data_IF_525691984892
#
_entry.id   IF_525691984892
#
_cell.length_a   1.000
_cell.length_b   1.000
_cell.length_c   1.000
_cell.angle_alpha   90.00
_cell.angle_beta   90.00
_cell.angle_gamma   90.00
#
_symmetry.space_group_name_H-M   'P 1'
#
loop_
_entity.id
_entity.type
_entity.pdbx_description
1 polymer ?
#
# COMPACT_ATOMS: atom_id res chain seq x y z
N UNK A 1 25.82 -35.94 19.67
CA UNK A 1 24.96 -35.65 20.84
C UNK A 1 25.57 -36.47 22.09
N UNK A 2 26.23 -37.30 22.28
CA UNK A 2 26.69 -37.52 23.69
C UNK A 2 27.98 -36.55 24.08
N UNK A 3 28.72 -36.03 23.33
CA UNK A 3 29.88 -35.22 23.52
C UNK A 3 29.20 -33.53 24.39
N UNK A 4 27.81 -33.34 23.83
CA UNK A 4 27.21 -32.15 23.54
C UNK A 4 26.07 -32.15 25.56
N UNK A 5 26.14 -33.50 25.67
CA UNK A 5 25.43 -33.49 27.25
C UNK A 5 26.04 -33.85 28.17
N UNK A 6 27.62 -33.75 27.75
CA UNK A 6 28.85 -34.05 29.07
C UNK A 6 28.83 -32.81 28.83
N UNK A 7 29.40 -31.79 27.97
CA UNK A 7 29.65 -30.52 28.13
C UNK A 7 28.37 -29.47 28.62
N UNK A 8 27.12 -30.08 28.89
CA UNK A 8 26.31 -29.20 29.23
C UNK A 8 25.68 -29.18 31.01
N UNK A 9 26.50 -30.89 31.13
CA UNK A 9 26.77 -31.24 32.95
C UNK A 9 27.75 -30.71 32.98
N UNK A 10 29.05 -30.23 32.57
CA UNK A 10 29.80 -29.25 32.99
C UNK A 10 29.69 -28.02 33.44
N UNK A 11 29.04 -27.52 32.56
CA UNK A 11 28.48 -26.66 32.60
C UNK A 11 27.46 -26.17 33.43
N UNK A 12 26.81 -26.94 33.76
CA UNK A 12 25.80 -27.17 35.26
C UNK A 12 26.10 -26.99 36.57
N UNK A 13 27.74 -27.15 36.92
CA UNK A 13 28.04 -27.60 37.64
C UNK A 13 29.27 -26.64 38.04
N UNK A 14 29.07 -25.72 37.33
CA UNK A 14 29.92 -24.43 37.58
C UNK A 14 29.30 -23.44 37.05
N UNK A 15 28.35 -22.91 38.41
CA UNK A 15 27.33 -21.47 38.81
C UNK A 15 27.90 -20.32 38.06
N UNK A 16 29.66 -20.61 37.87
CA UNK A 16 30.15 -18.89 37.16
C UNK A 16 30.11 -19.33 35.47
N UNK A 17 30.11 -20.67 35.02
CA UNK A 17 30.45 -20.34 33.89
C UNK A 17 28.55 -20.97 33.48
N UNK A 18 27.54 -20.98 34.43
CA UNK A 18 25.92 -21.39 33.88
C UNK A 18 25.36 -20.00 34.24
N UNK A 19 26.20 -19.03 35.05
CA UNK A 19 25.08 -17.78 34.85
C UNK A 19 25.82 -16.86 33.86
N UNK A 20 26.83 -16.88 33.40
CA UNK A 20 27.56 -16.44 31.71
C UNK A 20 26.94 -17.33 30.66
N UNK A 21 26.77 -18.29 30.86
CA UNK A 21 26.07 -18.95 29.84
C UNK A 21 24.24 -18.37 29.35
N UNK A 22 23.55 -18.49 30.84
CA UNK A 22 22.42 -17.56 31.13
C UNK A 22 22.26 -16.16 30.29
N UNK A 23 23.25 -15.61 30.66
CA UNK A 23 23.70 -14.25 30.32
C UNK A 23 23.71 -13.79 29.02
N UNK A 24 24.10 -14.94 28.06
CA UNK A 24 24.74 -14.64 26.85
C UNK A 24 23.16 -15.36 26.17
N UNK A 25 22.79 -16.87 26.27
CA UNK A 25 21.91 -17.04 26.18
C UNK A 25 20.70 -15.85 26.37
N UNK A 26 20.01 -15.34 27.11
CA UNK A 26 19.12 -14.46 27.27
C UNK A 26 19.76 -13.47 26.84
N UNK A 27 20.82 -12.72 26.33
CA UNK A 27 20.80 -11.81 25.17
C UNK A 27 21.01 -12.06 24.07
N UNK A 28 21.21 -13.58 23.56
CA UNK A 28 20.89 -13.64 21.71
C UNK A 28 19.28 -13.53 22.05
N UNK A 29 18.66 -14.10 23.29
CA UNK A 29 17.00 -14.11 23.05
C UNK A 29 16.60 -12.56 22.72
N UNK A 30 17.13 -11.86 23.70
CA UNK A 30 16.48 -10.90 23.60
C UNK A 30 17.24 -9.70 22.38
N UNK A 31 18.22 -10.31 21.81
CA UNK A 31 18.54 -9.28 20.16
C UNK A 31 17.58 -10.24 19.64
N UNK A 32 17.34 -11.54 19.41
CA UNK A 32 16.64 -11.44 18.34
C UNK A 32 15.04 -12.00 18.56
N UNK A 33 14.50 -11.96 19.30
CA UNK A 33 13.11 -10.89 19.60
C UNK A 33 12.95 -9.70 19.65
N UNK A 34 13.87 -8.41 19.41
CA UNK A 34 14.07 -7.06 19.39
C UNK A 34 14.12 -7.15 17.86
N UNK A 35 15.15 -7.72 17.35
CA UNK A 35 15.61 -7.56 16.19
C UNK A 35 14.39 -7.75 15.68
N UNK A 36 13.34 -8.96 15.80
CA UNK A 36 12.23 -9.07 14.68
C UNK A 36 10.85 -7.77 15.02
N UNK A 37 11.25 -7.40 16.51
CA UNK A 37 10.31 -5.77 16.74
C UNK A 37 10.54 -5.10 15.93
N UNK A 38 11.89 -4.84 15.85
CA UNK A 38 12.66 -3.69 15.22
C UNK A 38 12.52 -3.51 13.31
N UNK A 39 11.86 -4.65 13.14
CA UNK A 39 11.27 -4.81 11.81
C UNK A 39 10.32 -3.95 11.11
N UNK A 40 9.15 -3.74 11.61
CA UNK A 40 7.61 -3.93 11.70
C UNK A 40 7.30 -2.73 11.96
N UNK A 41 7.90 -1.60 10.64
CA UNK A 41 7.04 0.20 10.52
C UNK A 41 6.96 0.84 11.80
N UNK A 42 7.51 2.05 11.52
CA UNK A 42 7.88 3.27 12.11
C UNK A 42 6.28 4.23 12.65
N UNK A 43 5.80 4.55 13.92
CA UNK A 43 4.74 4.98 14.15
C UNK A 43 4.04 6.47 13.73
N UNK A 44 5.47 7.06 13.32
CA UNK A 44 5.51 8.23 12.70
C UNK A 44 5.70 8.57 11.65
N UNK A 45 4.88 7.93 10.54
CA UNK A 45 5.24 7.55 9.35
C UNK A 45 5.18 9.18 8.50
N UNK A 46 4.13 9.93 9.02
CA UNK A 46 4.04 11.25 8.12
C UNK A 46 5.44 12.37 8.53
N UNK A 47 5.37 11.99 9.33
CA UNK A 47 6.86 12.85 9.73
C UNK A 47 7.71 13.14 8.71
N UNK A 48 8.56 14.07 8.13
CA UNK A 48 9.28 14.53 6.79
C UNK A 48 8.82 14.27 5.33
N UNK A 49 7.16 14.09 5.52
CA UNK A 49 6.87 13.78 4.34
C UNK A 49 6.56 15.02 3.56
N UNK A 50 6.80 15.66 2.19
CA UNK A 50 6.24 16.64 1.60
C UNK A 50 4.99 16.89 1.63
N UNK A 51 3.98 18.35 2.37
CA UNK A 51 3.05 18.70 2.30
C UNK A 51 2.95 19.23 0.48
N UNK A 52 1.48 18.32 0.10
CA UNK A 52 1.32 18.58 -1.18
C UNK A 52 -0.15 18.71 -1.27
N UNK A 53 -0.90 19.73 -1.59
CA UNK A 53 -2.26 19.90 -1.87
C UNK A 53 -2.56 19.08 -3.22
N UNK A 54 -4.07 18.29 -3.05
CA UNK A 54 -4.00 18.32 -4.31
C UNK A 54 -4.71 19.08 -5.20
N UNK A 55 -4.34 19.05 -6.27
CA UNK A 55 -4.70 19.72 -7.70
C UNK A 55 -5.98 19.19 -8.43
N UNK A 56 -7.24 20.08 -8.04
CA UNK A 56 -8.40 20.08 -8.74
C UNK A 56 -9.45 20.21 -6.86
N UNK A 57 -10.92 20.09 -7.69
CA UNK A 57 -11.86 20.18 -6.58
C UNK A 57 -12.17 18.94 -5.95
N UNK A 58 -11.75 19.12 -4.84
CA UNK A 58 -12.00 17.72 -3.73
C UNK A 58 -13.69 17.40 -3.20
N UNK A 59 -13.75 16.67 -3.55
CA UNK A 59 -15.78 16.81 -3.14
C UNK A 59 -15.91 16.38 -1.92
N UNK A 60 -16.86 17.91 -1.19
CA UNK A 60 -16.88 17.75 0.32
C UNK A 60 -17.98 16.48 0.23
N UNK A 61 -17.26 15.91 1.71
CA UNK A 61 -18.38 14.81 2.10
C UNK A 61 -18.75 15.24 3.52
N UNK A 62 -19.94 14.99 3.29
CA UNK A 62 -20.97 15.54 4.73
C UNK A 62 -20.56 14.09 6.06
N UNK A 63 -19.66 14.38 6.91
CA UNK A 63 -19.38 12.99 7.60
C UNK A 63 -20.75 12.43 8.48
N UNK A 64 -21.03 11.50 8.19
CA UNK A 64 -22.49 11.24 9.14
C UNK A 64 -22.21 10.71 10.69
N UNK A 65 -23.25 11.02 11.42
CA UNK A 65 -23.22 10.86 13.02
C UNK A 65 -22.97 8.84 12.95
N UNK A 66 -21.61 8.50 13.15
CA UNK A 66 -21.98 6.75 13.58
C UNK A 66 -21.08 6.43 15.04
N UNK A 67 -21.77 7.06 16.21
CA UNK A 67 -21.43 7.20 17.17
C UNK A 67 -20.85 7.78 18.11
N UNK A 68 -20.60 8.52 18.91
CA UNK A 68 -19.68 9.22 20.17
C UNK A 68 -18.16 9.54 19.70
N UNK A 69 -17.98 8.05 19.49
CA UNK A 69 -15.87 8.08 19.33
C UNK A 69 -15.75 7.83 18.08
N UNK A 70 -16.93 8.52 16.83
CA UNK A 70 -16.50 8.89 15.66
C UNK A 70 -15.76 10.40 15.44
N UNK A 71 -14.93 11.01 15.85
CA UNK A 71 -14.03 12.50 15.99
C UNK A 71 -13.71 12.15 14.69
N UNK A 72 -12.90 13.75 14.43
CA UNK A 72 -11.94 14.05 13.10
C UNK A 72 -10.84 13.12 13.49
N UNK A 73 -10.42 12.89 14.87
CA UNK A 73 -9.07 12.06 14.55
C UNK A 73 -8.64 11.08 14.44
N UNK A 74 -10.20 10.60 14.93
CA UNK A 74 -10.24 9.04 14.75
C UNK A 74 -10.44 8.90 13.30
N UNK A 75 -11.49 9.51 12.67
CA UNK A 75 -11.75 9.68 11.61
C UNK A 75 -10.30 9.18 10.28
N UNK A 76 -9.47 10.28 10.84
CA UNK A 76 -8.44 10.33 10.12
C UNK A 76 -7.04 9.69 10.40
N UNK A 77 -7.77 9.11 11.54
CA UNK A 77 -6.24 7.78 11.77
C UNK A 77 -7.13 6.59 11.40
N UNK A 78 -8.38 6.26 11.22
CA UNK A 78 -8.95 4.88 10.37
C UNK A 78 -8.50 5.28 8.24
N UNK A 79 -8.44 6.77 7.98
CA UNK A 79 -8.83 6.90 6.91
C UNK A 79 -7.01 6.88 6.24
N UNK A 80 -6.28 7.15 7.22
CA UNK A 80 -4.45 6.81 6.66
C UNK A 80 -3.87 6.12 7.66
N UNK A 81 -4.21 5.23 8.97
CA UNK A 81 -3.43 3.72 9.34
C UNK A 81 -3.07 3.45 8.20
N UNK A 82 -1.63 3.22 8.38
CA UNK A 82 -1.07 1.93 7.41
C UNK A 82 -1.41 0.56 7.99
N UNK A 83 -1.99 -0.57 6.92
CA UNK A 83 -1.72 -2.05 7.30
C UNK A 83 -0.71 -2.82 6.97
N UNK A 84 0.82 -1.87 6.05
CA UNK A 84 1.76 -2.62 5.53
C UNK A 84 1.17 -3.24 4.57
N UNK A 85 1.10 -2.16 3.70
CA UNK A 85 0.63 -3.15 2.15
C UNK A 85 0.85 -2.49 1.30
N UNK A 86 2.51 -1.84 0.99
CA UNK A 86 3.18 -1.00 -0.05
C UNK A 86 3.06 -1.75 -1.26
N UNK A 87 2.75 -0.51 -2.29
CA UNK A 87 2.24 -0.89 -3.58
C UNK A 87 3.53 0.25 -4.30
N UNK A 88 3.80 1.02 -3.82
CA UNK A 88 4.78 2.48 -4.77
C UNK A 88 5.15 3.01 -4.24
N UNK A 89 6.59 3.63 -4.41
CA UNK A 89 6.80 4.85 -3.53
C UNK A 89 6.09 5.73 -3.24
N UNK A 90 5.74 6.49 -2.08
CA UNK A 90 5.12 7.21 -1.49
C UNK A 90 5.11 8.32 -2.35
N UNK A 91 6.57 9.14 -2.25
CA UNK A 91 6.78 10.01 -3.50
C UNK A 91 6.32 10.29 -4.93
N UNK A 92 6.62 8.84 -5.39
CA UNK A 92 6.45 8.76 -6.97
C UNK A 92 4.66 8.95 -6.54
N UNK A 93 3.79 8.32 -6.20
CA UNK A 93 2.16 8.23 -6.20
C UNK A 93 2.03 9.61 -6.27
N UNK A 94 2.39 10.60 -5.40
CA UNK A 94 2.19 11.86 -4.95
C UNK A 94 2.45 12.71 -6.67
N UNK A 95 3.35 12.42 -7.49
CA UNK A 95 3.88 12.77 -8.54
C UNK A 95 3.60 12.46 -10.00
N UNK A 96 3.43 11.29 -9.71
CA UNK A 96 2.74 10.19 -11.47
C UNK A 96 1.63 10.83 -11.82
N UNK A 97 2.37 11.61 -12.90
CA UNK A 97 1.06 11.63 -13.97
C UNK A 97 0.17 10.19 -14.91
N UNK A 98 -0.87 10.92 -14.87
CA UNK A 98 -1.93 9.48 -15.85
C UNK A 98 -1.16 9.49 -17.21
N UNK A 99 -1.46 8.32 -17.90
CA UNK A 99 -0.74 7.58 -18.80
C UNK A 99 -1.06 8.68 -20.18
N UNK A 100 -1.98 8.83 -20.38
CA UNK A 100 -2.11 9.45 -21.88
C UNK A 100 -2.39 11.12 -21.12
N UNK A 101 -2.04 12.07 -20.20
CA UNK A 101 -2.07 13.48 -20.06
C UNK A 101 -1.11 13.52 -19.17
N UNK A 102 -1.56 14.76 -18.74
CA UNK A 102 -0.31 15.59 -17.80
C UNK A 102 -0.84 15.61 -16.14
N UNK A 103 -2.01 15.40 -16.09
CA UNK A 103 -2.79 15.39 -14.78
C UNK A 103 -2.09 14.47 -13.73
N UNK A 104 -2.20 14.58 -12.45
CA UNK A 104 -1.58 13.65 -11.81
C UNK A 104 -2.68 12.74 -11.69
N UNK A 105 -1.84 11.15 -11.08
CA UNK A 105 -2.54 10.05 -11.11
C UNK A 105 -3.40 10.43 -9.91
N UNK A 106 -3.31 10.48 -8.91
CA UNK A 106 -4.05 11.45 -8.07
C UNK A 106 -4.86 12.64 -8.25
N UNK A 107 -5.02 12.86 -8.96
CA UNK A 107 -6.26 13.93 -9.19
C UNK A 107 -7.40 13.18 -8.59
N UNK A 108 -8.57 14.44 -8.03
CA UNK A 108 -9.63 14.34 -7.52
C UNK A 108 -10.37 13.88 -8.86
N UNK A 109 -10.27 14.37 -10.18
CA UNK A 109 -11.16 13.90 -11.48
C UNK A 109 -11.55 12.36 -11.28
N UNK A 110 -9.90 11.93 -11.69
CA UNK A 110 -9.80 10.33 -11.76
C UNK A 110 -10.16 9.32 -10.79
N UNK A 111 -9.33 10.04 -9.62
CA UNK A 111 -10.02 8.86 -8.41
C UNK A 111 -11.57 8.99 -8.12
N UNK A 112 -12.20 9.64 -7.86
CA UNK A 112 -13.81 9.93 -8.16
C UNK A 112 -14.24 8.94 -9.56
N UNK A 113 -13.81 9.43 -10.50
CA UNK A 113 -14.19 8.52 -11.53
C UNK A 113 -14.45 6.70 -11.30
N UNK A 114 -12.87 6.67 -10.89
CA UNK A 114 -12.93 4.68 -10.58
C UNK A 114 -13.58 4.56 -8.88
N UNK A 115 -14.00 5.32 -8.28
CA UNK A 115 -14.81 4.92 -7.11
C UNK A 115 -13.89 5.17 -5.70
N UNK A 116 -12.72 6.03 -5.95
CA UNK A 116 -11.78 6.02 -4.92
C UNK A 116 -12.21 7.78 -4.40
N UNK A 117 -12.26 7.84 -3.18
CA UNK A 117 -12.46 9.19 -2.71
C UNK A 117 -11.56 9.95 -2.08
N UNK A 118 -11.20 11.02 -2.75
CA UNK A 118 -10.60 12.29 -2.82
C UNK A 118 -10.01 13.10 -1.22
N UNK A 119 -9.41 13.29 -0.77
CA UNK A 119 -8.98 14.04 0.38
C UNK A 119 -8.14 15.17 0.49
N UNK A 120 -8.63 16.32 1.12
CA UNK A 120 -7.94 17.29 1.64
C UNK A 120 -6.47 16.58 2.50
N UNK A 121 -5.40 17.72 2.76
CA UNK A 121 -4.23 17.73 2.83
C UNK A 121 -4.47 17.68 4.74
N UNK A 122 -3.75 16.79 5.20
CA UNK A 122 -3.74 17.01 6.85
C UNK A 122 -2.64 16.62 7.63
N UNK A 123 -2.90 16.08 9.10
CA UNK A 123 -1.41 16.26 9.45
C UNK A 123 -1.47 14.26 8.99
N UNK A 124 -1.91 13.28 8.98
CA UNK A 124 -2.13 12.17 8.59
C UNK A 124 -2.06 12.00 6.97
N UNK A 125 -2.28 12.69 6.23
CA UNK A 125 -2.51 12.95 4.95
C UNK A 125 -1.40 13.95 4.55
N UNK A 126 -0.38 14.19 4.51
CA UNK A 126 0.53 15.45 3.84
C UNK A 126 0.83 15.50 2.29
N UNK A 127 0.55 14.17 1.61
CA UNK A 127 -0.28 14.73 0.21
C UNK A 127 -1.14 14.30 0.21
N UNK A 128 -2.11 14.51 0.50
CA UNK A 128 -3.23 14.82 0.21
C UNK A 128 -3.55 13.60 -1.45
N UNK A 129 -3.82 12.32 -0.27
CA UNK A 129 -4.09 11.28 -0.88
C UNK A 129 -5.77 11.15 -0.85
N UNK A 130 -6.04 10.24 -1.53
CA UNK A 130 -7.35 9.30 -1.50
C UNK A 130 -7.87 8.46 -0.25
N UNK A 131 -8.70 9.22 0.25
CA UNK A 131 -8.73 8.06 1.67
C UNK A 131 -8.56 6.50 1.08
N UNK A 132 -8.09 6.05 2.36
CA UNK A 132 -7.64 4.57 2.46
C UNK A 132 -6.23 4.56 1.93
N UNK A 133 -5.45 5.57 1.44
CA UNK A 133 -3.77 5.10 0.62
C UNK A 133 -3.73 6.15 1.82
N UNK A 134 -2.44 5.12 2.17
CA UNK A 134 -2.24 5.48 3.34
C UNK A 134 -0.32 5.25 3.25
N UNK A 135 0.43 5.81 3.81
CA UNK A 135 1.76 6.54 3.85
C UNK A 135 2.56 4.52 4.60
N UNK A 136 3.84 4.28 4.38
CA UNK A 136 4.15 3.49 5.19
C UNK A 136 5.89 3.30 4.99
N UNK A 137 6.56 3.60 6.23
CA UNK A 137 8.05 3.15 6.21
C UNK A 137 8.66 2.16 6.79
N UNK A 138 9.02 1.03 6.12
CA UNK A 138 9.81 0.32 6.82
C UNK A 138 11.11 0.80 7.63
N UNK A 139 11.26 0.24 9.22
CA UNK A 139 12.20 0.66 10.04
C UNK A 139 13.65 0.48 9.57
N UNK A 140 14.08 -0.64 8.77
CA UNK A 140 15.39 -0.68 7.46
C UNK A 140 15.44 -0.05 6.17
N UNK A 141 14.36 0.42 5.65
CA UNK A 141 14.44 1.13 4.51
C UNK A 141 13.63 2.41 4.78
N UNK A 142 14.14 3.52 5.03
CA UNK A 142 13.55 4.68 5.41
C UNK A 142 12.64 5.64 4.66
N UNK A 143 12.68 5.06 3.07
CA UNK A 143 11.99 4.97 1.84
C UNK A 143 10.24 5.47 2.32
N UNK A 144 9.51 6.23 2.00
CA UNK A 144 7.71 6.04 2.62
C UNK A 144 7.48 5.32 1.22
N UNK A 145 6.70 4.61 0.98
CA UNK A 145 5.74 3.72 0.19
C UNK A 145 4.22 4.53 0.68
N UNK A 146 3.70 3.98 -0.25
CA UNK A 146 1.94 4.09 -0.29
C UNK A 146 1.82 2.84 -0.59
N UNK A 147 0.66 2.28 0.17
CA UNK A 147 -0.61 1.32 0.15
C UNK A 147 -1.43 1.58 0.73
N UNK A 148 -2.57 0.53 0.04
CA UNK A 148 -4.13 0.34 0.21
C UNK A 148 -4.45 0.30 2.29
N UNK A 149 -5.20 0.66 3.04
CA UNK A 149 -5.35 -0.15 3.60
C UNK A 149 -6.89 -0.52 3.99
N UNK A 150 -7.18 -0.65 5.51
CA UNK A 150 -8.89 -1.05 5.25
C UNK A 150 -9.84 0.29 4.61
N UNK A 151 -9.87 1.21 4.92
CA UNK A 151 -10.39 2.46 4.43
C UNK A 151 -10.73 2.44 3.03
N UNK A 152 -9.67 2.22 2.21
CA UNK A 152 -9.44 2.02 1.10
C UNK A 152 -11.10 1.35 -0.03
N UNK A 153 -11.07 0.14 0.85
CA UNK A 153 -12.17 -0.98 0.89
C UNK A 153 -13.68 -1.12 1.13
N UNK A 154 -13.57 -0.24 2.88
CA UNK A 154 -14.39 0.01 3.19
C UNK A 154 -14.86 0.87 3.76
N UNK A 155 -14.67 2.10 2.90
CA UNK A 155 -15.47 3.42 2.97
C UNK A 155 -16.49 3.70 1.50
N UNK A 156 -17.73 4.29 1.73
CA UNK A 156 -18.73 4.88 1.09
C UNK A 156 -18.76 6.15 1.00
N UNK A 157 -19.35 6.69 -0.31
CA UNK A 157 -19.97 7.39 -0.46
C UNK A 157 -21.26 7.83 -1.00
N UNK A 158 -21.93 7.80 -0.15
CA UNK A 158 -23.50 8.19 -0.83
C UNK A 158 -23.69 9.09 -1.43
N UNK A 159 -24.09 9.65 -2.81
CA UNK A 159 -24.80 11.42 -3.10
C UNK A 159 -26.18 11.13 -3.39
N UNK A 160 -26.32 12.11 -3.13
CA UNK A 160 -28.18 12.11 -3.08
C UNK A 160 -28.24 13.73 -2.50
N UNK A 161 -29.29 14.42 -3.46
CA UNK A 161 -29.89 15.79 -3.65
C UNK A 161 -28.59 16.76 -3.66
N UNK A 162 -27.68 16.14 -4.77
CA UNK A 162 -26.00 17.48 -4.80
C UNK A 162 -25.42 17.25 -3.75
N UNK A 163 -25.46 16.35 -2.75
CA UNK A 163 -24.67 16.51 -1.20
C UNK A 163 -24.04 14.80 -1.60
N UNK A 164 -22.96 14.86 -1.32
CA UNK A 164 -22.12 13.68 -0.26
C UNK A 164 -22.11 13.50 0.59
N UNK A 165 -22.10 12.45 0.94
CA UNK A 165 -21.96 11.34 2.53
C UNK A 165 -21.16 10.22 2.69
N UNK A 166 -20.19 11.03 3.51
CA UNK A 166 -19.15 9.60 4.04
C UNK A 166 -19.88 8.92 4.85
N UNK A 167 -19.52 7.65 4.51
CA UNK A 167 -20.05 6.20 5.34
C UNK A 167 -19.02 5.24 5.46
N UNK A 168 -18.35 5.62 6.39
CA UNK A 168 -17.18 4.54 7.45
C UNK A 168 -17.36 3.34 7.46
N UNK A 169 -16.88 2.34 7.21
CA UNK A 169 -16.92 1.01 7.59
C UNK A 169 -18.08 0.21 6.20
N UNK A 170 -18.30 0.81 5.43
CA UNK A 170 -19.75 0.84 4.31
C UNK A 170 -18.59 0.05 3.58
N UNK A 171 -18.89 -1.09 2.21
CA UNK A 171 -18.81 -1.40 1.20
C UNK A 171 -18.10 -0.44 0.24
N UNK A 172 -16.88 0.02 -0.70
CA UNK A 172 -16.25 0.85 -1.07
C UNK A 172 -17.16 0.22 -2.89
N UNK A 173 -16.93 1.48 -3.56
CA UNK A 173 -17.41 1.72 -5.01
C UNK A 173 -16.60 1.56 -5.76
N UNK A 174 -15.18 1.21 -5.21
CA UNK A 174 -13.85 1.57 -6.17
C UNK A 174 -13.65 0.42 -7.18
N UNK A 175 -12.93 0.42 -8.13
CA UNK A 175 -12.78 0.13 -8.73
C UNK A 175 -11.28 -0.47 -9.53
N UNK A 176 -10.76 -1.98 -8.34
CA UNK A 176 -9.87 -2.42 -7.80
C UNK A 176 -9.09 -2.25 -9.17
N UNK A 177 -9.35 -3.01 -10.17
CA UNK A 177 -8.90 -3.55 -11.05
C UNK A 177 -8.25 -2.40 -12.12
N UNK A 178 -9.09 -1.31 -11.90
CA UNK A 178 -8.56 -0.23 -12.93
C UNK A 178 -7.40 0.67 -12.46
N UNK A 179 -7.29 0.50 -11.17
CA UNK A 179 -6.03 1.65 -10.33
C UNK A 179 -4.88 0.62 -10.66
N UNK A 180 -5.10 -0.69 -10.38
CA UNK A 180 -4.07 -1.33 -10.41
C UNK A 180 -3.11 -1.08 -12.43
N UNK A 181 -4.21 -1.18 -12.37
CA UNK A 181 -4.04 -1.57 -14.56
C UNK A 181 -3.58 -0.44 -14.94
N UNK A 182 -4.29 1.19 -14.26
CA UNK A 182 -3.64 2.50 -14.78
C UNK A 182 -2.31 2.84 -14.06
N UNK A 183 -2.14 2.48 -12.69
CA UNK A 183 -0.87 2.77 -12.84
C UNK A 183 0.19 2.01 -12.89
N UNK A 184 0.26 0.73 -13.58
CA UNK A 184 1.39 -0.08 -14.15
C UNK A 184 1.20 1.10 -16.16
N UNK A 185 0.34 1.24 -16.39
CA UNK A 185 0.17 2.28 -17.93
C UNK A 185 0.84 3.55 -17.62
N UNK A 186 0.97 4.19 -16.20
CA UNK A 186 1.60 5.60 -15.97
C UNK A 186 3.14 4.99 -15.34
N UNK A 187 3.36 4.30 -15.34
CA UNK A 187 4.65 4.40 -14.87
C UNK A 187 5.16 3.91 -15.93
N UNK A 188 4.94 2.98 -16.66
CA UNK A 188 5.70 2.46 -18.39
C UNK A 188 5.25 3.71 -18.94
N UNK A 189 4.50 4.57 -19.02
CA UNK A 189 4.70 5.43 -20.12
C UNK A 189 5.51 6.76 -19.79
N UNK A 190 5.56 6.96 -17.92
CA UNK A 190 6.39 7.72 -17.60
C UNK A 190 7.90 7.17 -17.83
N UNK A 191 8.02 5.96 -17.28
CA UNK A 191 9.41 5.25 -17.72
C UNK A 191 9.77 5.52 -19.39
N UNK A 192 9.07 5.39 -20.10
CA UNK A 192 9.66 5.65 -21.80
C UNK A 192 9.26 6.41 -22.29
N UNK A 193 8.56 7.33 -21.86
CA UNK A 193 8.34 9.25 -22.59
C UNK A 193 9.66 9.92 -21.79
N UNK A 194 10.53 10.59 -22.56
CA UNK A 194 11.33 11.33 -22.13
C UNK A 194 11.23 12.81 -21.23
N UNK A 195 10.08 13.44 -21.81
CA UNK A 195 9.59 14.54 -21.08
C UNK A 195 8.92 14.35 -19.73
N UNK A 196 7.95 13.41 -20.08
CA UNK A 196 6.89 12.65 -18.56
C UNK A 196 8.28 12.46 -17.45
N UNK A 197 9.00 11.56 -18.14
CA UNK A 197 10.10 10.89 -17.47
C UNK A 197 11.04 12.12 -16.64
N UNK A 198 10.79 13.40 -17.65
CA UNK A 198 11.92 14.53 -16.81
C UNK A 198 11.06 15.14 -15.99
N UNK A 199 10.07 15.67 -15.93
CA UNK A 199 9.05 16.36 -15.02
C UNK A 199 8.83 15.38 -13.34
N UNK A 200 8.74 13.97 -13.78
CA UNK A 200 8.71 13.14 -12.86
C UNK A 200 10.26 13.23 -11.51
N UNK A 201 10.63 12.98 -12.80
CA UNK A 201 12.16 12.96 -11.89
C UNK A 201 12.73 14.30 -11.18
N UNK A 202 12.20 15.25 -11.82
CA UNK A 202 12.53 16.60 -11.07
C UNK A 202 11.55 16.80 -9.67
N UNK A 203 9.97 16.15 -10.04
CA UNK A 203 9.75 16.27 -8.68
C UNK A 203 10.11 15.32 -7.87
N UNK A 204 10.66 14.10 -7.68
CA UNK A 204 10.92 13.12 -6.95
C UNK A 204 12.16 13.43 -6.32
N UNK A 205 12.97 13.70 -7.48
CA UNK A 205 14.54 13.77 -6.84
C UNK A 205 15.03 15.53 -6.54
N UNK A 206 14.30 16.48 -7.12
CA UNK A 206 14.54 17.78 -6.78
C UNK A 206 15.34 18.21 -7.85
N UNK A 207 15.21 19.65 -8.11
CA UNK A 207 16.29 20.35 -9.04
C UNK A 207 17.59 19.97 -9.39
N UNK A 208 18.28 20.00 -10.34
CA UNK A 208 19.40 19.59 -10.50
C UNK A 208 20.11 18.30 -10.52
N UNK A 209 19.37 17.20 -10.15
CA UNK A 209 19.56 15.84 -9.97
C UNK A 209 20.37 15.10 -11.16
N UNK A 210 22.10 14.10 -10.54
CA UNK A 210 22.81 14.03 -12.11
C UNK A 210 22.20 12.94 -12.92
N UNK A 211 22.65 12.80 -14.11
CA UNK A 211 22.81 11.61 -15.34
C UNK A 211 22.54 10.22 -14.54
N UNK A 212 23.33 9.95 -13.41
CA UNK A 212 23.46 9.35 -12.69
C UNK A 212 21.94 8.72 -11.80
N UNK A 213 21.75 10.06 -11.12
CA UNK A 213 20.34 9.46 -10.65
C UNK A 213 19.05 9.03 -10.87
N UNK A 214 19.16 10.19 -12.35
CA UNK A 214 18.07 9.85 -12.89
C UNK A 214 18.28 8.48 -13.83
N UNK A 215 19.21 8.07 -13.79
CA UNK A 215 19.52 6.44 -14.75
C UNK A 215 19.29 5.57 -13.40
N UNK A 216 19.24 5.43 -11.93
CA UNK A 216 18.96 4.84 -11.25
C UNK A 216 17.62 4.69 -10.83
N UNK A 217 16.47 6.30 -10.78
CA UNK A 217 15.43 6.29 -10.77
C UNK A 217 14.54 5.18 -11.52
N UNK A 218 15.06 5.24 -13.07
CA UNK A 218 14.61 4.24 -14.39
C UNK A 218 14.62 3.28 -14.07
N UNK A 219 16.10 2.88 -13.61
CA UNK A 219 16.14 1.10 -12.93
C UNK A 219 15.15 0.96 -11.86
N UNK A 220 14.78 1.50 -11.27
CA UNK A 220 13.67 1.20 -9.96
C UNK A 220 12.52 1.43 -10.60
N UNK A 221 12.26 2.19 -11.44
CA UNK A 221 11.31 2.42 -12.18
C UNK A 221 10.64 0.66 -12.97
N UNK A 222 11.67 0.85 -13.63
CA UNK A 222 11.55 -0.86 -14.29
C UNK A 222 11.42 -2.07 -13.28
N UNK A 223 12.00 -1.81 -11.99
CA UNK A 223 11.87 -3.11 -11.52
C UNK A 223 10.58 -3.15 -11.22
N UNK A 224 9.96 -2.05 -10.31
CA UNK A 224 8.78 -2.05 -10.03
C UNK A 224 7.71 -2.11 -11.04
N UNK A 225 7.75 -1.88 -12.02
CA UNK A 225 6.91 -1.83 -13.39
C UNK A 225 6.66 -3.40 -13.42
N UNK A 226 8.16 -4.46 -13.82
CA UNK A 226 7.94 -5.80 -13.69
C UNK A 226 7.57 -6.50 -12.37
N UNK A 227 7.70 -6.12 -10.89
CA UNK A 227 6.94 -6.56 -10.45
C UNK A 227 5.33 -6.48 -10.48
N UNK A 228 4.59 -5.39 -10.97
CA UNK A 228 3.76 -5.29 -10.99
C UNK A 228 3.30 -5.96 -12.16
N UNK A 229 3.65 -6.01 -13.16
CA UNK A 229 2.83 -6.69 -13.88
C UNK A 229 2.88 -8.27 -13.93
N UNK A 230 3.91 -8.84 -13.36
CA UNK A 230 4.16 -10.26 -12.92
C UNK A 230 3.36 -10.59 -12.11
N UNK A 231 2.37 -9.74 -11.40
CA UNK A 231 1.28 -9.64 -9.97
C UNK A 231 0.17 -9.70 -10.92
N UNK A 232 0.19 -8.79 -11.68
CA UNK A 232 -1.11 -8.74 -13.08
C UNK A 232 -1.45 -10.05 -13.71
N UNK A 233 -0.39 -10.45 -14.29
CA UNK A 233 0.02 -11.55 -15.23
C UNK A 233 -0.89 -13.06 -14.62
N UNK A 234 -0.62 -12.98 -13.15
CA UNK A 234 -1.15 -13.98 -12.24
C UNK A 234 -2.63 -14.07 -12.07
N UNK A 235 -2.87 -13.07 -12.04
CA UNK A 235 -4.65 -12.55 -12.00
C UNK A 235 -5.23 -12.15 -13.38
N UNK A 236 -4.84 -12.69 -14.48
CA UNK A 236 -5.64 -11.93 -15.26
C UNK A 236 -6.56 -12.79 -15.66
N UNK A 237 -7.97 -12.37 -15.92
CA UNK A 237 -9.06 -13.35 -16.37
C UNK A 237 -8.99 -13.76 -18.07
N UNK A 238 -8.93 -15.20 -18.37
CA UNK A 238 -9.27 -15.34 -19.86
C UNK A 238 -10.03 -14.41 -20.55
N UNK A 239 -9.22 -13.68 -21.54
CA UNK A 239 -10.22 -12.50 -22.46
C UNK A 239 -11.65 -13.06 -23.11
N UNK A 240 -11.45 -14.06 -23.48
CA UNK A 240 -12.61 -14.93 -24.19
C UNK A 240 -13.67 -15.35 -23.31
N UNK A 241 -13.54 -15.55 -22.20
CA UNK A 241 -14.47 -15.78 -21.48
C UNK A 241 -14.89 -14.71 -20.65
N UNK A 242 -14.57 -14.15 -19.75
CA UNK A 242 -14.76 -12.77 -19.24
C UNK A 242 -14.70 -11.37 -19.66
N UNK A 243 -15.38 -10.21 -19.46
CA UNK A 243 -15.11 -9.09 -20.39
C UNK A 243 -14.33 -8.44 -19.35
N UNK A 244 -13.96 -7.12 -19.97
CA UNK A 244 -12.51 -6.37 -19.52
C UNK A 244 -13.23 -5.84 -17.89
N UNK A 245 -13.83 -5.71 -17.82
CA UNK A 245 -14.40 -5.00 -16.56
C UNK A 245 -15.35 -5.85 -16.25
N UNK A 246 -14.92 -7.52 -15.74
CA UNK A 246 -15.92 -8.49 -15.04
C UNK A 246 -15.71 -8.19 -13.72
N UNK A 247 -15.23 -7.88 -13.16
CA UNK A 247 -15.28 -7.29 -11.49
C UNK A 247 -15.86 -5.96 -11.15
N UNK A 248 -15.07 -4.97 -12.07
CA UNK A 248 -15.85 -3.66 -12.12
C UNK A 248 -15.87 -2.73 -10.85
N UNK A 249 -17.12 -2.07 -10.72
CA UNK A 249 -16.70 -0.88 -9.34
C UNK A 249 -17.20 -2.33 -8.27
N UNK A 250 -16.78 -1.81 -7.14
CA UNK A 250 -17.30 -2.17 -5.49
C UNK A 250 -17.20 -3.59 -5.86
N UNK A 251 -16.67 -4.38 -6.44
CA UNK A 251 -16.52 -6.04 -5.81
C UNK A 251 -14.58 -6.51 -6.42
N UNK A 252 -14.48 -7.07 -5.86
CA UNK A 252 -13.06 -8.31 -6.01
C UNK A 252 -13.28 -9.84 -5.67
N UNK A 253 -12.73 -10.25 -6.47
CA UNK A 253 -12.01 -11.37 -5.95
C UNK A 253 -11.54 -11.57 -4.73
N UNK A 254 -11.32 -11.31 -3.75
CA UNK A 254 -10.04 -11.13 -3.17
C UNK A 254 -9.50 -12.12 -2.77
N UNK A 255 -10.44 -13.62 -2.79
CA UNK A 255 -9.71 -14.37 -2.29
C UNK A 255 -9.01 -15.21 -2.96
N UNK A 256 -9.03 -15.09 -4.50
CA UNK A 256 -8.59 -15.38 -5.82
C UNK A 256 -7.14 -15.06 -5.56
N UNK A 257 -7.13 -13.50 -5.55
CA UNK A 257 -6.16 -12.89 -5.78
C UNK A 257 -5.21 -13.19 -4.54
N UNK A 258 -5.47 -13.39 -3.58
CA UNK A 258 -4.75 -13.37 -2.30
C UNK A 258 -3.97 -15.02 -2.55
N UNK A 259 -5.32 -15.75 -2.76
CA UNK A 259 -4.38 -17.23 -3.02
C UNK A 259 -3.48 -17.13 -4.34
N UNK A 260 -3.16 -16.47 -5.39
CA UNK A 260 -2.30 -16.45 -6.26
C UNK A 260 -1.43 -15.90 -5.84
N UNK A 261 -1.07 -14.86 -5.39
CA UNK A 261 0.03 -14.16 -4.12
C UNK A 261 1.02 -15.22 -3.84
N UNK A 262 -0.12 -16.21 -2.84
CA UNK A 262 0.53 -17.20 -2.17
C UNK A 262 0.98 -18.37 -2.72
N UNK A 263 0.18 -19.33 -3.88
CA UNK A 263 0.79 -20.30 -4.56
C UNK A 263 0.94 -20.29 -5.37
N UNK A 264 1.15 -19.00 -6.31
CA UNK A 264 1.80 -18.40 -7.81
C UNK A 264 3.35 -17.57 -7.32
N UNK A 265 2.80 -16.64 -6.29
CA UNK A 265 4.05 -15.31 -6.81
C UNK A 265 5.32 -15.75 -5.51
N UNK A 266 4.50 -16.37 -4.08
CA UNK A 266 5.24 -16.50 -3.09
C UNK A 266 6.28 -18.26 -3.56
N UNK A 267 5.66 -18.97 -3.90
CA UNK A 267 6.50 -20.05 -4.44
C UNK A 267 7.25 -20.10 -5.61
N UNK A 268 7.33 -18.88 -5.88
CA UNK A 268 8.07 -18.44 -7.54
C UNK A 268 7.72 -19.28 -8.61
N UNK A 269 5.91 -19.99 -8.46
CA UNK A 269 5.31 -20.80 -9.81
C UNK A 269 4.25 -19.94 -10.51
N UNK A 270 4.66 -19.05 -11.66
CA UNK A 270 3.49 -18.55 -11.70
C UNK A 270 2.48 -19.28 -12.72
N UNK A 271 2.68 -20.88 -13.15
CA UNK A 271 1.41 -21.50 -13.40
C UNK A 271 0.70 -22.25 -12.53
N UNK A 272 1.10 -21.92 -11.32
CA UNK A 272 0.29 -22.56 -9.84
C UNK A 272 -0.88 -21.60 -9.88
N UNK A 273 -1.49 -20.53 -10.52
CA UNK A 273 -2.50 -19.44 -10.16
C UNK A 273 -3.68 -19.92 -10.55
N UNK A 274 -4.74 -19.38 -10.11
CA UNK A 274 -6.23 -19.64 -10.61
C UNK A 274 -6.95 -18.21 -11.28
N UNK A 275 -7.58 -18.18 -12.48
CA UNK A 275 -8.33 -16.87 -12.50
C UNK A 275 -9.20 -16.49 -11.11
N UNK A 276 -9.13 -15.25 -11.22
CA UNK A 276 -9.59 -15.06 -9.68
C UNK A 276 -11.41 -14.11 -10.39
N UNK A 277 -12.09 -15.28 -11.12
CA UNK A 277 -13.20 -15.49 -11.50
C UNK A 277 -14.71 -15.47 -10.49
N UNK A 278 -14.48 -15.07 -9.51
CA UNK A 278 -15.66 -14.89 -8.15
C UNK A 278 -15.45 -13.88 -7.87
N UNK A 279 -15.64 -12.69 -8.35
CA UNK A 279 -15.91 -11.34 -7.88
C UNK A 279 -17.00 -10.96 -6.84
N UNK A 280 -17.01 -10.84 -5.69
CA UNK A 280 -18.24 -10.67 -4.85
C UNK A 280 -18.09 -8.90 -4.12
N UNK A 281 -18.75 -7.96 -3.49
CA UNK A 281 -19.17 -6.87 -2.84
C UNK A 281 -17.97 -7.31 -1.64
N UNK A 282 -17.38 -5.91 -0.89
CA UNK A 282 -16.62 -5.73 -0.14
C UNK A 282 -17.92 -5.85 0.87
N UNK A 283 -17.41 -6.73 2.00
CA UNK A 283 -18.55 -6.93 3.22
C UNK A 283 -18.23 -5.03 4.18
N UNK A 284 -19.74 -4.69 4.77
CA UNK A 284 -19.36 -3.89 5.92
C UNK A 284 -18.66 -4.52 7.27
N UNK A 285 -17.99 -3.56 7.58
CA UNK A 285 -17.39 -3.65 9.05
C UNK A 285 -18.80 -3.66 9.70
N UNK A 286 -19.67 -3.43 10.24
CA UNK A 286 -20.58 -2.51 11.09
C UNK A 286 -20.59 -4.42 11.38
N UNK A 287 -20.67 -4.74 12.72
CA UNK A 287 -21.29 -5.87 13.46
C UNK A 287 -20.10 -7.32 13.82
N UNK A 288 -19.40 -6.88 12.92
CA UNK A 288 -18.40 -7.60 13.37
C UNK A 288 -17.64 -8.06 14.48
N UNK A 289 -18.65 -8.86 15.28
CA UNK A 289 -18.21 -8.96 16.90
C UNK A 289 -17.36 -10.56 16.93
#
# INVERSE_FOLDING_TARGET
>A
MKKLKELLLKLLKNKIALAVFVVVAAYIAYTYINQVKDDYYIDDVSNGLEVVDPVGDVTYRIPLEQGDHWTQEMREAYWFTSQGSGIIPYTWFVWLEQADNQELFRSPDFMDKIGYLPSDTSAWNPGGLPIGFAAQRARKDKEPWMGFNCAACHTHQIDYNGKSMMVEGAPTLANFETIYTELINALRKTKDDSDKFGRFATNVLGEGYSSGDAKELKEKMGRLINKAEKRQAINLLPSDEFPKDFAGHGRVDAFGQIANSATAQALHDPGNNNPPSAPVSYPFLWGTH
#
